data_IF_482926219227
#
_entry.id   IF_482926219227
#
_cell.length_a   1.000
_cell.length_b   1.000
_cell.length_c   1.000
_cell.angle_alpha   90.00
_cell.angle_beta   90.00
_cell.angle_gamma   90.00
#
_symmetry.space_group_name_H-M   'P 1'
#
loop_
_entity.id
_entity.type
_entity.pdbx_description
1 polymer ?
#
# COMPACT_ATOMS: atom_id res chain seq x y z
N UNK A 1 21.88 -34.36 -0.44
CA UNK A 1 22.51 -33.38 -0.18
C UNK A 1 21.92 -32.33 -1.16
N UNK A 2 21.46 -32.63 -2.08
CA UNK A 2 20.37 -31.46 -3.36
C UNK A 2 19.02 -31.16 -2.82
N UNK A 3 18.47 -31.94 -2.40
CA UNK A 3 17.15 -31.54 -1.54
C UNK A 3 17.14 -30.76 -0.69
N UNK A 4 17.98 -30.34 0.29
CA UNK A 4 18.20 -29.06 1.06
C UNK A 4 18.54 -27.52 0.39
N UNK A 5 19.34 -27.78 -0.93
CA UNK A 5 19.73 -26.67 -1.08
C UNK A 5 18.59 -25.76 -2.41
N UNK A 6 18.14 -26.91 -2.75
CA UNK A 6 16.66 -27.05 -3.75
C UNK A 6 15.58 -26.06 -2.79
N UNK A 7 15.45 -27.01 -1.97
CA UNK A 7 14.34 -26.32 -0.69
C UNK A 7 14.14 -24.66 -0.24
N UNK A 8 15.90 -24.55 0.12
CA UNK A 8 16.72 -23.38 0.31
C UNK A 8 16.37 -22.12 -1.06
N UNK A 9 16.90 -22.44 -2.19
CA UNK A 9 16.56 -21.66 -3.03
C UNK A 9 15.04 -21.18 -3.43
N UNK A 10 14.07 -22.62 -3.02
CA UNK A 10 12.72 -22.39 -3.29
C UNK A 10 12.18 -21.22 -2.50
N UNK A 11 12.37 -21.12 -0.88
CA UNK A 11 11.99 -20.61 -0.01
C UNK A 11 12.39 -18.94 0.13
N UNK A 12 13.55 -19.23 -0.81
CA UNK A 12 14.60 -17.97 -0.77
C UNK A 12 13.89 -16.76 -2.17
N UNK A 13 13.54 -17.65 -2.98
CA UNK A 13 12.48 -16.84 -4.41
C UNK A 13 10.84 -17.27 -3.95
N UNK A 14 10.71 -17.43 -2.82
CA UNK A 14 9.43 -17.38 -2.16
C UNK A 14 9.12 -15.98 -1.29
N UNK A 15 10.28 -16.12 -0.42
CA UNK A 15 10.26 -14.37 0.27
C UNK A 15 10.51 -13.30 -0.85
N UNK A 16 11.33 -13.15 -1.91
CA UNK A 16 11.65 -12.62 -2.98
C UNK A 16 10.29 -12.29 -3.70
N UNK A 17 9.59 -13.28 -4.15
CA UNK A 17 7.74 -13.04 -4.71
C UNK A 17 7.24 -12.16 -3.76
N UNK A 18 6.97 -12.57 -2.55
CA UNK A 18 6.25 -12.23 -2.02
C UNK A 18 6.54 -10.62 -1.62
N UNK A 19 7.88 -10.39 -1.49
CA UNK A 19 7.97 -8.99 -1.43
C UNK A 19 8.15 -8.02 -2.87
N UNK A 20 8.13 -8.91 -4.40
CA UNK A 20 8.20 -7.90 -5.41
C UNK A 20 6.23 -8.11 -5.67
N UNK A 21 5.76 -9.08 -5.19
CA UNK A 21 4.23 -8.81 -5.77
C UNK A 21 3.58 -7.59 -4.68
N UNK A 22 4.13 -7.08 -3.18
CA UNK A 22 3.95 -6.35 -2.34
C UNK A 22 3.75 -5.07 -3.09
N UNK A 23 5.33 -4.77 -3.35
CA UNK A 23 5.86 -3.30 -4.43
C UNK A 23 4.78 -3.05 -5.68
N UNK A 24 4.51 -4.38 -6.47
CA UNK A 24 3.82 -4.00 -7.50
C UNK A 24 2.04 -3.79 -7.08
N UNK A 25 1.65 -4.70 -6.04
CA UNK A 25 0.31 -3.95 -5.47
C UNK A 25 0.79 -2.27 -5.26
N UNK A 26 1.81 -2.13 -4.30
CA UNK A 26 1.81 -0.58 -3.80
C UNK A 26 1.39 0.42 -5.15
N UNK A 27 2.52 0.08 -6.19
CA UNK A 27 2.56 0.88 -7.40
C UNK A 27 1.59 0.85 -8.14
N UNK A 28 0.17 -0.66 -8.24
CA UNK A 28 -0.86 -0.27 -8.65
C UNK A 28 -1.95 0.32 -7.64
N UNK A 29 -1.83 0.38 -6.53
CA UNK A 29 -2.90 0.86 -5.56
C UNK A 29 -2.85 2.30 -4.58
N UNK A 30 -1.79 2.71 -4.82
CA UNK A 30 -1.13 4.19 -4.14
C UNK A 30 -0.62 5.33 -4.89
N UNK A 31 -1.90 6.38 -4.93
CA UNK A 31 -1.35 7.14 -5.48
C UNK A 31 0.16 7.99 -4.95
N UNK A 32 0.91 8.71 -6.01
CA UNK A 32 2.20 9.95 -5.61
C UNK A 32 1.95 10.81 -4.37
N UNK A 33 0.96 11.02 -3.76
CA UNK A 33 0.35 12.12 -2.92
C UNK A 33 0.80 12.28 -1.66
N UNK A 34 0.89 12.98 -0.68
CA UNK A 34 1.59 13.18 0.54
C UNK A 34 1.27 12.10 1.81
N UNK A 35 -0.18 11.45 1.52
CA UNK A 35 -0.48 10.47 2.51
C UNK A 35 0.52 8.85 1.65
N UNK A 36 0.86 8.66 0.86
CA UNK A 36 1.57 7.24 0.84
C UNK A 36 2.65 7.03 1.88
N UNK A 37 3.14 7.62 2.14
CA UNK A 37 4.61 7.77 2.52
C UNK A 37 4.79 6.79 3.56
N UNK A 38 3.77 5.84 4.12
CA UNK A 38 3.85 4.75 4.92
C UNK A 38 4.10 3.26 3.72
N UNK A 39 3.49 3.49 2.40
CA UNK A 39 3.53 2.54 1.69
C UNK A 39 4.71 2.70 0.79
N UNK A 40 5.01 3.83 0.61
CA UNK A 40 6.42 4.21 -0.59
C UNK A 40 7.40 3.63 0.86
N UNK A 41 7.28 3.95 2.05
CA UNK A 41 8.71 3.11 2.72
C UNK A 41 8.37 1.44 2.74
N UNK A 42 7.26 1.43 2.61
CA UNK A 42 6.81 -0.73 2.81
C UNK A 42 7.50 -1.06 1.52
N UNK A 43 7.26 0.13 0.41
CA UNK A 43 7.87 -1.20 -0.99
C UNK A 43 9.14 -0.91 -0.87
N UNK A 44 10.00 0.55 -0.47
CA UNK A 44 11.30 0.74 -0.33
C UNK A 44 12.06 -0.34 0.41
N UNK A 45 11.65 -0.87 1.70
CA UNK A 45 11.99 -2.47 2.63
C UNK A 45 11.84 -3.63 2.27
N UNK A 46 10.78 -3.62 1.15
CA UNK A 46 10.73 -4.90 0.33
C UNK A 46 11.67 -4.64 -0.73
N UNK A 47 12.31 -3.86 -1.74
CA UNK A 47 13.22 -3.64 -1.97
C UNK A 47 14.55 -4.03 -1.84
N UNK A 48 14.71 -4.16 -0.37
CA UNK A 48 15.84 -3.72 0.55
C UNK A 48 16.18 -5.68 0.64
N UNK A 49 14.66 -6.44 0.65
CA UNK A 49 14.48 -7.65 1.34
C UNK A 49 14.77 -8.48 0.05
N UNK A 50 14.52 -7.69 -1.16
CA UNK A 50 14.70 -8.34 -2.83
C UNK A 50 16.16 -8.60 -3.08
N UNK A 51 17.39 -7.52 -2.26
CA UNK A 51 18.67 -7.17 -2.64
C UNK A 51 19.50 -8.26 -1.61
N UNK A 52 18.43 -8.34 -0.53
CA UNK A 52 18.93 -9.45 0.83
C UNK A 52 19.19 -10.65 0.43
N UNK A 53 17.95 -11.03 0.15
CA UNK A 53 17.73 -12.63 -0.44
C UNK A 53 18.13 -13.10 -1.84
N UNK A 54 18.80 -12.14 -2.51
CA UNK A 54 19.65 -12.10 -3.59
C UNK A 54 20.95 -12.66 -3.67
N UNK A 55 21.35 -12.32 -2.58
CA UNK A 55 22.99 -12.66 -1.88
C UNK A 55 22.39 -14.03 -1.20
N UNK A 56 21.69 -14.26 -0.46
CA UNK A 56 21.66 -16.26 -0.39
C UNK A 56 21.61 -16.43 -1.60
N UNK A 57 20.47 -16.30 -2.41
CA UNK A 57 20.49 -17.03 -3.53
C UNK A 57 21.74 -17.26 -4.55
N UNK A 58 22.25 -15.94 -4.36
CA UNK A 58 23.64 -15.73 -5.05
C UNK A 58 24.89 -17.24 -4.77
N UNK A 59 25.33 -17.15 -2.76
CA UNK A 59 25.93 -17.82 -2.15
C UNK A 59 25.38 -19.50 -2.51
N UNK A 60 24.17 -19.67 -2.57
CA UNK A 60 23.82 -21.12 -3.01
C UNK A 60 23.74 -20.97 -3.91
N UNK A 61 24.05 -20.73 -5.51
CA UNK A 61 24.29 -20.77 -6.65
C UNK A 61 25.56 -21.28 -7.03
N UNK A 62 26.20 -20.48 -5.90
CA UNK A 62 27.92 -20.38 -6.18
C UNK A 62 28.29 -19.07 -7.15
N UNK A 63 27.11 -18.68 -7.93
CA UNK A 63 27.65 -17.69 -9.16
C UNK A 63 28.47 -16.36 -8.22
N UNK A 64 29.28 -16.72 -7.73
CA UNK A 64 29.70 -15.25 -7.36
C UNK A 64 30.33 -14.37 -7.99
N UNK A 65 30.18 -14.11 -9.59
CA UNK A 65 30.20 -13.44 -10.56
C UNK A 65 28.91 -12.39 -10.78
N UNK A 66 28.21 -12.61 -9.98
CA UNK A 66 26.79 -12.10 -9.80
C UNK A 66 26.48 -11.02 -8.31
N UNK A 67 28.04 -11.40 -7.72
CA UNK A 67 27.16 -10.54 -6.62
C UNK A 67 27.85 -9.22 -6.50
N UNK A 68 28.82 -8.47 -7.98
CA UNK A 68 29.22 -6.86 -8.14
C UNK A 68 27.73 -7.21 -8.62
N UNK A 69 26.91 -7.71 -9.51
CA UNK A 69 25.25 -6.78 -10.02
C UNK A 69 24.77 -6.70 -8.76
N UNK A 70 24.39 -7.46 -7.42
CA UNK A 70 23.77 -6.89 -6.69
C UNK A 70 24.06 -6.15 -5.95
N UNK A 71 25.44 -5.90 -5.61
CA UNK A 71 25.85 -4.84 -4.59
C UNK A 71 25.93 -3.28 -5.78
N UNK A 72 25.93 -3.45 -7.29
CA UNK A 72 25.27 -2.11 -8.45
C UNK A 72 23.89 -1.99 -7.86
N UNK A 73 23.10 -3.12 -7.69
CA UNK A 73 21.40 -2.46 -7.03
C UNK A 73 21.61 -2.05 -5.79
N UNK A 74 21.93 -2.47 -5.09
CA UNK A 74 22.21 -2.00 -3.40
C UNK A 74 23.06 -0.42 -3.61
N UNK A 75 23.86 -0.44 -4.20
CA UNK A 75 24.69 0.76 -4.53
C UNK A 75 23.55 1.86 -5.06
N UNK A 76 22.72 1.63 -6.00
CA UNK A 76 21.96 2.28 -6.52
C UNK A 76 20.64 2.47 -5.86
N UNK A 77 20.18 1.60 -4.78
CA UNK A 77 19.22 2.03 -3.97
C UNK A 77 19.42 2.81 -2.57
N UNK A 78 21.20 3.04 -2.26
CA UNK A 78 21.20 3.66 -1.57
C UNK A 78 21.60 4.87 -1.96
N UNK A 79 21.69 5.45 -3.24
CA UNK A 79 21.85 6.37 -3.33
C UNK A 79 20.13 7.43 -3.59
N UNK A 80 19.82 6.34 -4.42
CA UNK A 80 18.44 6.57 -4.09
C UNK A 80 17.57 7.30 -2.11
N UNK A 81 18.29 6.29 -1.36
CA UNK A 81 17.95 6.93 -0.22
C UNK A 81 18.83 8.16 0.30
N UNK A 82 20.12 8.44 0.00
CA UNK A 82 20.37 9.45 0.36
C UNK A 82 19.97 10.53 -0.43
N UNK A 83 19.28 10.96 -1.61
CA UNK A 83 18.64 11.73 -2.18
C UNK A 83 16.98 11.64 -1.80
N UNK A 84 16.55 10.88 -1.29
CA UNK A 84 15.35 11.19 -0.39
C UNK A 84 15.62 11.94 0.61
N UNK A 85 17.02 11.68 1.68
CA UNK A 85 17.45 12.45 2.74
C UNK A 85 17.34 13.78 2.41
N UNK A 86 18.16 14.65 1.48
CA UNK A 86 18.49 15.49 0.76
C UNK A 86 17.14 16.67 0.42
N UNK A 87 16.12 15.58 0.01
CA UNK A 87 14.47 16.20 -0.06
C UNK A 87 13.43 16.44 1.28
N UNK A 88 14.61 15.86 1.65
CA UNK A 88 13.53 15.61 3.21
C UNK A 88 14.13 16.73 4.14
N UNK A 89 15.12 17.56 3.59
CA UNK A 89 15.37 18.92 4.29
C UNK A 89 14.17 19.83 4.39
N UNK A 90 14.28 20.51 5.53
CA UNK A 90 12.88 21.97 5.55
C UNK A 90 13.82 23.32 4.74
N UNK A 91 13.07 23.13 3.25
CA UNK A 91 13.92 24.07 2.38
C UNK A 91 13.42 23.70 1.16
N UNK A 92 13.54 22.53 0.48
CA UNK A 92 13.92 22.16 -0.75
C UNK A 92 12.75 21.51 -1.08
N UNK A 93 11.53 21.93 -0.53
CA UNK A 93 10.41 21.84 -1.20
C UNK A 93 9.50 20.25 -1.37
N UNK A 94 10.34 19.42 -1.37
CA UNK A 94 10.21 18.14 -1.60
C UNK A 94 9.53 17.22 -0.04
N UNK A 95 8.66 17.51 0.68
CA UNK A 95 8.45 17.63 2.04
C UNK A 95 8.36 15.77 2.42
N UNK A 96 8.57 14.90 1.99
CA UNK A 96 8.34 13.29 2.20
C UNK A 96 9.22 12.41 1.14
N UNK A 97 10.05 12.84 0.49
CA UNK A 97 10.58 12.10 -0.16
C UNK A 97 10.27 10.92 -0.90
N UNK A 98 8.81 10.55 -1.21
CA UNK A 98 8.59 9.48 -1.60
C UNK A 98 8.87 8.92 -2.57
N UNK A 99 8.87 9.46 -3.59
CA UNK A 99 9.58 9.81 -5.10
C UNK A 99 10.99 8.50 -5.32
N UNK A 100 11.99 9.00 -4.12
CA UNK A 100 12.94 8.38 -4.16
C UNK A 100 12.60 6.79 -3.25
N UNK A 101 11.78 6.74 -2.60
CA UNK A 101 11.44 5.21 -1.94
C UNK A 101 10.68 4.37 -3.23
N UNK A 102 10.35 5.10 -4.29
CA UNK A 102 9.10 4.41 -5.27
C UNK A 102 10.60 3.80 -5.83
N UNK A 103 11.11 4.65 -6.47
CA UNK A 103 12.34 4.49 -7.27
C UNK A 103 13.18 3.34 -7.00
N UNK A 104 13.69 3.40 -5.26
CA UNK A 104 14.11 2.25 -4.40
C UNK A 104 13.50 0.62 -5.07
N UNK A 105 12.46 0.81 -4.62
CA UNK A 105 11.27 -0.36 -4.66
C UNK A 105 11.72 -1.00 -5.90
N UNK A 106 11.37 -0.17 -6.84
CA UNK A 106 11.36 -0.18 -8.19
C UNK A 106 12.66 -0.84 -9.01
N UNK A 107 13.83 -0.47 -8.29
CA UNK A 107 15.14 -0.97 -8.45
C UNK A 107 15.18 -2.68 -7.70
N UNK A 108 14.73 -2.48 -6.66
CA UNK A 108 14.57 -3.68 -6.10
C UNK A 108 13.80 -4.69 -7.34
N UNK A 109 12.78 -4.39 -7.71
CA UNK A 109 12.11 -5.09 -8.34
C UNK A 109 13.00 -5.56 -9.89
N UNK A 110 13.51 -4.29 -10.16
CA UNK A 110 14.47 -4.49 -11.70
C UNK A 110 15.83 -5.68 -10.63
N UNK A 111 16.00 -6.05 -9.80
CA UNK A 111 16.64 -6.84 -9.19
C UNK A 111 16.40 -8.25 -9.53
N UNK A 112 15.15 -8.16 -8.58
CA UNK A 112 14.16 -9.99 -8.97
C UNK A 112 13.73 -10.56 -10.72
N UNK A 113 13.97 -9.08 -10.95
CA UNK A 113 13.76 -9.50 -12.59
C UNK A 113 15.53 -10.32 -13.43
N UNK A 114 16.15 -9.18 -12.95
CA UNK A 114 17.84 -9.46 -13.65
C UNK A 114 18.09 -10.88 -13.17
N UNK A 115 17.85 -11.22 -11.73
CA UNK A 115 18.30 -12.19 -11.07
C UNK A 115 17.31 -13.32 -11.94
N UNK A 116 16.20 -12.93 -11.81
CA UNK A 116 15.46 -14.49 -12.47
C UNK A 116 16.45 -15.13 -14.30
N UNK A 117 16.07 -13.85 -14.58
CA UNK A 117 16.57 -14.25 -15.83
C UNK A 117 18.11 -14.54 -16.09
N UNK A 118 19.05 -13.58 -15.38
CA UNK A 118 20.56 -14.92 -15.22
C UNK A 118 20.66 -15.96 -14.77
N UNK A 119 19.94 -16.37 -13.78
CA UNK A 119 19.73 -17.81 -13.25
C UNK A 119 18.82 -18.75 -14.04
N UNK A 120 19.06 -18.91 -15.23
CA UNK A 120 17.78 -19.43 -16.69
C UNK A 120 17.44 -21.03 -16.13
N UNK A 121 18.25 -21.47 -15.10
CA UNK A 121 17.83 -22.85 -14.53
C UNK A 121 16.94 -22.91 -13.59
N UNK A 122 16.23 -21.77 -12.76
CA UNK A 122 15.82 -21.53 -11.95
C UNK A 122 14.57 -20.29 -12.08
N UNK A 123 14.64 -19.38 -13.32
CA UNK A 123 13.80 -18.97 -14.10
C UNK A 123 11.81 -19.45 -13.84
N UNK A 124 11.81 -20.87 -13.71
CA UNK A 124 10.52 -21.55 -13.82
C UNK A 124 9.93 -21.32 -12.37
N UNK A 125 10.76 -21.61 -11.35
CA UNK A 125 10.57 -21.23 -10.13
C UNK A 125 10.54 -20.05 -9.70
N UNK A 126 11.11 -18.90 -9.76
CA UNK A 126 10.82 -17.60 -9.81
C UNK A 126 9.48 -17.52 -10.56
N UNK A 127 9.09 -17.34 -11.65
CA UNK A 127 7.51 -17.19 -12.09
C UNK A 127 6.42 -17.62 -11.56
N UNK A 128 6.66 -19.42 -11.30
CA UNK A 128 5.76 -19.80 -10.63
C UNK A 128 5.51 -19.12 -9.13
N UNK A 129 6.40 -18.91 -8.57
CA UNK A 129 6.37 -18.72 -7.27
C UNK A 129 5.45 -17.41 -7.10
N UNK A 130 6.20 -16.34 -8.08
CA UNK A 130 5.56 -14.38 -7.76
C UNK A 130 4.08 -14.87 -8.42
N UNK A 131 3.83 -15.50 -9.78
CA UNK A 131 2.05 -16.35 -10.19
C UNK A 131 1.22 -16.64 -8.93
N UNK A 132 1.97 -17.58 -7.99
CA UNK A 132 1.27 -17.50 -6.45
C UNK A 132 1.37 -16.72 -5.54
N UNK A 133 3.05 -15.76 -5.01
CA UNK A 133 2.55 -15.26 -4.19
C UNK A 133 1.83 -13.45 -4.51
N UNK A 134 1.33 -13.43 -5.89
CA UNK A 134 0.61 -12.11 -6.28
C UNK A 134 -0.58 -12.25 -5.90
N UNK A 135 -1.24 -13.35 -6.47
CA UNK A 135 -2.68 -13.10 -5.68
C UNK A 135 -3.05 -13.90 -4.49
N UNK A 136 -1.87 -14.10 -3.74
CA UNK A 136 -1.97 -14.34 -2.09
C UNK A 136 -1.47 -13.41 -1.23
N UNK A 137 -0.85 -12.50 -2.09
CA UNK A 137 -0.52 -11.21 -0.88
C UNK A 137 -1.45 -9.82 -1.67
N UNK A 138 -2.20 -10.16 -2.86
CA UNK A 138 -2.95 -9.43 -2.92
C UNK A 138 -4.33 -9.57 -2.24
N UNK A 139 -4.74 -10.89 -2.20
CA UNK A 139 -5.66 -11.36 -1.13
C UNK A 139 -5.54 -10.63 0.40
N UNK A 140 -4.39 -11.22 0.46
CA UNK A 140 -4.43 -10.80 2.08
C UNK A 140 -3.58 -9.76 2.20
N UNK A 141 -3.57 -8.36 1.67
CA UNK A 141 -3.47 -7.30 1.57
C UNK A 141 -4.82 -6.81 1.44
N UNK A 142 -5.88 -7.27 1.17
CA UNK A 142 -7.02 -7.05 0.90
C UNK A 142 -7.80 -7.37 1.85
N UNK A 143 -7.91 -8.50 2.54
CA UNK A 143 -8.42 -8.96 3.95
C UNK A 143 -7.90 -7.84 5.16
N UNK A 144 -6.92 -7.34 5.38
CA UNK A 144 -6.03 -6.79 6.28
C UNK A 144 -6.10 -4.71 6.56
N UNK A 145 -6.71 -5.11 5.02
CA UNK A 145 -7.32 -3.35 4.44
C UNK A 145 -8.35 -3.38 5.06
N UNK A 146 -8.88 -4.10 4.38
CA UNK A 146 -10.86 -4.04 4.87
C UNK A 146 -11.16 -4.60 6.33
N UNK A 147 -10.84 -5.76 6.78
CA UNK A 147 -10.74 -6.29 8.20
C UNK A 147 -11.63 -4.94 9.10
N UNK A 148 -10.47 -4.16 9.01
CA UNK A 148 -11.18 -3.38 10.13
C UNK A 148 -11.70 -2.36 10.27
N UNK A 149 -11.81 -2.05 8.63
CA UNK A 149 -12.87 -0.94 7.98
C UNK A 149 -14.51 -2.03 8.33
N UNK A 150 -14.47 -3.01 8.01
CA UNK A 150 -15.59 -3.85 8.51
C UNK A 150 -16.25 -3.85 9.54
N UNK A 151 -14.98 -4.15 11.05
CA UNK A 151 -15.45 -4.39 11.79
C UNK A 151 -16.04 -2.64 12.52
N UNK A 152 -15.73 -1.52 12.14
CA UNK A 152 -16.05 -0.47 12.26
C UNK A 152 -17.52 -0.38 11.74
N UNK A 153 -17.82 -1.22 10.38
CA UNK A 153 -19.64 -0.75 10.07
C UNK A 153 -20.35 -1.64 11.02
N UNK A 154 -19.56 -3.07 11.52
CA UNK A 154 -20.27 -4.07 12.64
C UNK A 154 -20.51 -3.44 13.68
N UNK A 155 -19.64 -2.51 14.25
CA UNK A 155 -19.78 -1.80 15.66
C UNK A 155 -20.65 -0.26 15.57
N UNK A 156 -21.45 0.46 14.59
CA UNK A 156 -21.94 1.09 14.16
C UNK A 156 -23.76 1.13 14.87
N UNK A 157 -23.84 2.17 15.65
CA UNK A 157 -25.23 2.51 15.81
C UNK A 157 -25.75 3.91 14.71
N UNK A 158 -27.17 2.37 14.24
CA UNK A 158 -27.48 3.47 12.90
C UNK A 158 -28.30 4.69 13.76
N UNK A 159 -28.20 4.77 14.85
CA UNK A 159 -29.50 6.17 15.24
C UNK A 159 -28.96 7.04 15.64
N UNK A 160 -27.56 6.73 15.53
CA UNK A 160 -26.58 7.93 16.05
C UNK A 160 -25.64 8.14 15.33
N UNK A 161 -25.10 7.38 14.27
CA UNK A 161 -24.06 7.41 13.16
C UNK A 161 -24.39 7.24 11.88
N UNK A 162 -23.81 7.98 11.06
CA UNK A 162 -23.72 7.49 9.35
C UNK A 162 -22.47 7.56 8.85
N UNK A 163 -22.61 6.82 8.07
CA UNK A 163 -21.63 6.17 7.07
C UNK A 163 -21.80 6.80 5.67
N UNK A 164 -20.78 7.56 5.11
CA UNK A 164 -20.64 8.27 3.96
C UNK A 164 -19.75 8.10 2.90
N UNK A 165 -20.09 7.15 1.22
CA UNK A 165 -19.20 6.99 0.39
C UNK A 165 -18.67 8.26 0.00
N UNK A 166 -17.38 8.91 0.19
CA UNK A 166 -17.24 10.12 -0.72
C UNK A 166 -16.14 9.81 -2.28
N UNK A 167 -16.83 9.64 -3.41
CA UNK A 167 -16.34 9.75 -4.17
C UNK A 167 -15.34 11.28 -4.80
N UNK A 168 -14.88 10.89 -5.60
CA UNK A 168 -13.52 12.17 -6.51
C UNK A 168 -14.14 13.17 -6.21
N UNK A 169 -13.63 14.23 -6.34
CA UNK A 169 -14.41 15.80 -6.65
C UNK A 169 -14.43 15.58 -8.34
N UNK A 170 -15.30 16.25 -8.88
CA UNK A 170 -15.73 16.36 -10.14
C UNK A 170 -15.82 17.77 -10.23
N UNK A 171 -16.05 18.32 -11.61
CA UNK A 171 -16.26 19.60 -12.14
C UNK A 171 -17.11 20.15 -11.28
N UNK A 172 -18.37 19.38 -10.89
CA UNK A 172 -19.41 19.90 -10.65
C UNK A 172 -19.93 19.83 -8.99
N UNK A 173 -18.54 19.55 -7.94
CA UNK A 173 -18.57 19.13 -6.36
C UNK A 173 -18.34 17.86 -6.58
N UNK A 174 -18.26 17.54 -4.93
CA UNK A 174 -17.95 16.28 -4.01
C UNK A 174 -19.28 15.21 -4.51
N UNK A 175 -18.89 13.96 -4.94
CA UNK A 175 -20.84 13.71 -4.69
C UNK A 175 -20.58 12.39 -3.11
N UNK A 176 -21.03 12.56 -2.73
CA UNK A 176 -21.41 11.63 -1.33
C UNK A 176 -22.58 10.62 -1.36
N UNK A 177 -22.74 9.34 -0.81
CA UNK A 177 -23.86 8.42 -1.07
C UNK A 177 -23.56 7.87 0.24
N UNK A 178 -24.92 8.20 1.20
CA UNK A 178 -24.92 7.02 2.15
C UNK A 178 -24.85 5.68 2.55
N UNK A 179 -24.01 4.85 3.08
CA UNK A 179 -23.79 3.44 3.05
C UNK A 179 -24.14 2.78 4.20
N UNK A 180 -24.92 2.05 4.02
CA UNK A 180 -25.90 1.47 5.34
C UNK A 180 -24.97 -0.08 5.72
N UNK A 181 -24.21 -0.67 4.74
CA UNK A 181 -23.56 -1.60 4.98
C UNK A 181 -22.15 -1.56 4.27
N UNK A 182 -21.51 -2.85 5.08
CA UNK A 182 -19.71 -2.81 4.54
C UNK A 182 -20.18 -2.92 2.93
N UNK A 183 -21.12 -3.84 2.39
CA UNK A 183 -21.26 -4.16 0.80
C UNK A 183 -21.44 -3.36 0.32
N UNK A 184 -21.44 -2.22 0.48
CA UNK A 184 -22.18 -0.83 -0.54
C UNK A 184 -20.86 -0.17 -0.81
N UNK A 185 -19.91 -0.55 0.06
CA UNK A 185 -18.41 0.17 -0.30
C UNK A 185 -17.77 -0.80 -1.35
N UNK A 186 -18.28 -0.53 -2.74
CA UNK A 186 -17.44 -1.08 -4.06
C UNK A 186 -16.05 -1.05 -4.05
N UNK A 187 -15.67 -1.72 -3.29
CA UNK A 187 -13.56 -1.62 -2.66
C UNK A 187 -13.45 -2.89 -3.43
N UNK A 188 -12.86 -2.57 -4.80
CA UNK A 188 -11.91 -3.69 -5.57
C UNK A 188 -11.06 -4.13 -4.83
N UNK A 189 -10.40 -5.28 -5.47
CA UNK A 189 -8.99 -6.01 -4.95
C UNK A 189 -7.96 -4.80 -4.43
N UNK A 190 -7.75 -4.26 -5.40
CA UNK A 190 -6.56 -3.09 -5.11
C UNK A 190 -7.17 -1.63 -4.53
N UNK A 191 -6.98 -1.91 -2.88
CA UNK A 191 -7.35 -0.71 -2.19
C UNK A 191 -6.06 -0.29 -1.60
N UNK A 192 -6.41 1.21 -1.70
CA UNK A 192 -5.04 2.09 -1.39
C UNK A 192 -6.23 3.66 -1.20
N UNK A 193 -4.76 4.11 -1.43
CA UNK A 193 -5.15 5.75 -1.69
C UNK A 193 -5.99 6.23 -2.84
N UNK A 194 -6.70 5.53 -3.42
CA UNK A 194 -7.24 5.79 -5.05
C UNK A 194 -8.93 5.15 -4.05
N UNK A 195 -9.11 4.46 -3.37
CA UNK A 195 -10.27 3.29 -3.19
C UNK A 195 -11.19 4.80 -1.93
N UNK A 196 -12.76 4.55 -2.54
CA UNK A 196 -13.59 5.50 -2.33
C UNK A 196 -13.44 5.59 -0.68
N UNK A 197 -13.43 6.99 -0.50
CA UNK A 197 -13.24 7.84 1.10
C UNK A 197 -14.40 7.47 1.30
N UNK A 198 -14.40 6.96 3.21
CA UNK A 198 -15.42 6.76 3.66
C UNK A 198 -15.81 8.14 5.00
N UNK A 199 -16.32 8.41 5.13
CA UNK A 199 -16.48 9.33 6.61
C UNK A 199 -17.51 8.58 7.19
N UNK A 200 -17.71 8.45 8.81
CA UNK A 200 -18.54 9.02 9.92
C UNK A 200 -18.40 9.84 10.37
N UNK A 201 -20.15 9.97 10.92
CA UNK A 201 -20.70 11.61 10.98
C UNK A 201 -21.45 10.55 12.38
N UNK A 202 -20.70 11.43 13.48
CA UNK A 202 -21.41 10.72 15.11
C UNK A 202 -21.72 11.98 15.18
N UNK A 203 -23.26 12.72 15.76
CA UNK A 203 -23.23 13.81 16.34
C UNK A 203 -22.65 14.57 15.27
N UNK A 204 -22.63 16.16 15.88
CA UNK A 204 -21.95 16.89 15.01
C UNK A 204 -20.23 16.54 14.62
N UNK A 205 -19.54 15.67 15.06
CA UNK A 205 -18.08 15.21 14.67
C UNK A 205 -18.23 14.13 13.16
N UNK A 206 -17.28 15.23 12.30
CA UNK A 206 -16.88 13.89 11.28
C UNK A 206 -15.66 13.43 11.34
N UNK A 207 -15.41 12.27 11.00
CA UNK A 207 -14.54 11.64 10.97
C UNK A 207 -13.69 10.94 9.22
N UNK A 208 -12.79 10.94 8.80
CA UNK A 208 -12.35 10.19 7.81
C UNK A 208 -11.62 8.73 7.89
N UNK A 209 -12.01 7.63 7.41
CA UNK A 209 -11.25 6.63 7.14
C UNK A 209 -9.74 7.71 6.56
N UNK A 210 -8.79 6.56 6.96
CA UNK A 210 -7.56 6.99 6.50
C UNK A 210 -7.19 5.14 6.28
N UNK A 211 -6.92 4.78 5.03
CA UNK A 211 -6.49 3.15 4.52
C UNK A 211 -5.03 3.31 5.48
N UNK A 212 -4.17 3.97 5.12
CA UNK A 212 -2.64 3.70 5.76
C UNK A 212 -2.87 3.19 7.12
N UNK A 213 -3.64 4.01 7.90
CA UNK A 213 -3.49 3.83 9.46
C UNK A 213 -4.45 2.91 9.75
N UNK A 214 -5.53 2.52 9.55
CA UNK A 214 -6.93 1.82 9.34
C UNK A 214 -7.45 2.19 10.35
N UNK A 215 -7.99 3.47 10.85
CA UNK A 215 -8.76 3.90 11.62
C UNK A 215 -9.36 5.39 10.97
N UNK A 216 -10.37 5.66 11.61
CA UNK A 216 -10.77 7.00 11.52
C UNK A 216 -10.23 8.24 11.79
N UNK A 217 -10.06 8.97 11.43
CA UNK A 217 -8.98 10.23 11.46
C UNK A 217 -9.67 11.26 12.84
N UNK A 218 -8.96 11.80 13.56
CA UNK A 218 -9.61 12.94 14.66
C UNK A 218 -10.95 13.36 14.39
N UNK A 219 -11.72 13.87 15.39
CA UNK A 219 -12.56 13.98 15.05
C UNK A 219 -12.35 15.45 14.24
N UNK A 220 -13.18 15.98 13.07
CA UNK A 220 -12.98 17.66 12.48
C UNK A 220 -14.25 17.78 13.14
N UNK A 221 -14.22 19.30 13.37
CA UNK A 221 -15.09 20.37 14.36
C UNK A 221 -15.69 21.19 13.62
N UNK A 222 -16.76 21.71 13.47
CA UNK A 222 -16.96 22.94 12.90
C UNK A 222 -16.84 24.10 12.33
N UNK A 223 -15.33 24.24 13.01
CA UNK A 223 -14.93 25.65 12.80
C UNK A 223 -13.27 25.23 11.88
N UNK A 224 -13.10 24.27 11.71
CA UNK A 224 -11.67 23.57 11.00
C UNK A 224 -12.04 22.22 10.21
N UNK A 225 -13.65 22.89 9.38
CA UNK A 225 -14.04 21.66 8.37
C UNK A 225 -14.03 22.41 7.10
N UNK A 226 -13.63 22.29 5.77
CA UNK A 226 -14.03 22.95 4.44
C UNK A 226 -15.59 23.37 4.68
N UNK A 227 -16.04 24.40 4.91
CA UNK A 227 -17.20 24.67 5.27
C UNK A 227 -18.56 24.04 4.74
N UNK A 228 -18.19 23.37 3.33
CA UNK A 228 -19.38 23.27 2.63
C UNK A 228 -19.58 21.48 2.94
N UNK A 229 -19.18 20.58 2.35
CA UNK A 229 -18.88 19.27 2.30
C UNK A 229 -19.33 18.73 3.80
N UNK A 230 -18.45 18.65 4.73
CA UNK A 230 -18.64 18.25 5.94
C UNK A 230 -19.98 18.63 6.77
N UNK A 231 -20.45 20.25 6.88
CA UNK A 231 -21.42 20.59 6.81
C UNK A 231 -22.59 19.97 6.57
N UNK A 232 -22.99 19.86 5.35
CA UNK A 232 -23.76 19.17 4.21
C UNK A 232 -24.11 17.37 5.27
N UNK A 233 -22.82 16.30 5.12
CA UNK A 233 -22.99 15.81 5.64
C UNK A 233 -23.52 15.13 6.81
N UNK A 234 -23.37 16.49 8.41
CA UNK A 234 -23.58 16.72 9.34
C UNK A 234 -25.18 16.58 9.03
N UNK A 235 -26.13 17.27 8.20
CA UNK A 235 -27.09 17.76 8.07
C UNK A 235 -28.00 16.81 7.68
N UNK A 236 -27.36 16.05 6.41
CA UNK A 236 -27.70 15.22 5.91
C UNK A 236 -28.15 14.07 6.97
N UNK A 237 -27.12 13.75 8.07
CA UNK A 237 -27.32 12.82 8.79
C UNK A 237 -28.25 12.98 9.88
N UNK A 238 -28.39 14.25 9.95
CA UNK A 238 -29.83 15.07 11.04
C UNK A 238 -30.57 14.17 10.30
N UNK A 239 -31.24 14.90 9.44
CA UNK A 239 -32.41 14.98 8.55
C UNK A 239 -32.94 13.64 8.14
N UNK A 240 -31.89 12.70 8.08
CA UNK A 240 -32.51 11.28 7.50
C UNK A 240 -31.61 10.39 8.78
N UNK A 241 -31.82 10.51 10.30
CA UNK A 241 -31.14 9.52 10.90
C UNK A 241 -31.81 8.24 10.68
N UNK A 242 -30.81 7.13 10.64
CA UNK A 242 -30.81 5.79 10.35
C UNK A 242 -31.99 5.10 10.02
N UNK A 243 -32.63 4.87 9.07
CA UNK A 243 -34.41 3.63 9.13
C UNK A 243 -33.19 2.92 7.99
N UNK A 244 -33.13 1.57 8.83
CA UNK A 244 -32.71 0.30 8.02
C UNK A 244 -34.16 0.14 7.26
#
# INVERSE_FOLDING_TARGET
>A
MVSKIFLLRTVVWLAMAVAASLIIYIFFCVDDKTWAAQAASTARNAGYLINLFAFVLILSSGQFRLFGLNIFFLLLMLVCAVFGLIDAFPGTGGRYGNQWADISAGIGLLNYLAMSLILHEQWTIAFTVLGGAFPAVTLGTYVALTSPLEREFADIDPESTCMYRIEQPDVGGIKFDRIYSFSELNLGFFIGEHSPRVAKIKGDDAYLWRYAAREFSRPFRGSSLPSDLFSELVRNCTIHPGKI
#
